data_IF_283282509902
#
_entry.id   IF_283282509902
#
_cell.length_a   1.000
_cell.length_b   1.000
_cell.length_c   1.000
_cell.angle_alpha   90.00
_cell.angle_beta   90.00
_cell.angle_gamma   90.00
#
_symmetry.space_group_name_H-M   'P 1'
#
loop_
_entity.id
_entity.type
_entity.pdbx_description
1 polymer ?
#
# COMPACT_ATOMS: atom_id res chain seq x y z
N UNK A 1 -21.68 7.50 -45.20
CA UNK A 1 -22.68 8.02 -44.03
C UNK A 1 -22.30 6.73 -42.85
N UNK A 2 -23.02 5.70 -43.27
CA UNK A 2 -22.85 4.59 -42.18
C UNK A 2 -21.81 4.04 -41.80
N UNK A 3 -20.74 3.79 -42.66
CA UNK A 3 -19.36 3.55 -42.26
C UNK A 3 -18.69 4.47 -41.09
N UNK A 4 -18.93 6.06 -40.99
CA UNK A 4 -18.33 6.30 -39.77
C UNK A 4 -18.40 6.26 -38.80
N UNK A 5 -19.63 5.37 -38.88
CA UNK A 5 -20.39 5.42 -36.72
C UNK A 5 -19.87 3.73 -36.92
N UNK A 6 -19.57 3.13 -37.57
CA UNK A 6 -18.46 1.61 -36.93
C UNK A 6 -17.18 1.74 -36.86
N UNK A 7 -16.54 2.93 -37.60
CA UNK A 7 -15.50 4.07 -36.78
C UNK A 7 -15.19 3.92 -35.62
N UNK A 8 -16.09 4.73 -35.26
CA UNK A 8 -16.47 5.83 -33.99
C UNK A 8 -16.60 4.06 -32.44
N UNK A 9 -16.81 3.44 -33.25
CA UNK A 9 -17.07 2.06 -32.18
C UNK A 9 -16.08 1.56 -32.60
N UNK A 10 -15.32 1.16 -33.12
CA UNK A 10 -13.70 0.59 -33.09
C UNK A 10 -13.05 1.41 -32.25
N UNK A 11 -13.29 2.80 -32.07
CA UNK A 11 -11.96 3.11 -31.17
C UNK A 11 -12.40 3.02 -30.17
N UNK A 12 -13.60 3.29 -29.62
CA UNK A 12 -14.28 3.19 -28.06
C UNK A 12 -13.52 1.78 -27.71
N UNK A 13 -13.79 0.33 -28.40
CA UNK A 13 -13.69 -0.35 -28.18
C UNK A 13 -11.85 -1.07 -27.53
N UNK A 14 -11.13 -0.07 -28.28
CA UNK A 14 -10.12 -0.27 -27.80
C UNK A 14 -9.90 0.60 -26.73
N UNK A 15 -10.07 1.42 -26.79
CA UNK A 15 -10.03 2.45 -25.43
C UNK A 15 -10.25 1.59 -24.52
N UNK A 16 -11.45 0.76 -24.05
CA UNK A 16 -11.94 -0.19 -22.59
C UNK A 16 -10.44 -1.25 -23.26
N UNK A 17 -10.23 -1.78 -23.79
CA UNK A 17 -8.72 -2.40 -23.83
C UNK A 17 -8.28 -2.39 -22.82
N UNK A 18 -7.69 -1.13 -22.66
CA UNK A 18 -6.43 -0.29 -21.91
C UNK A 18 -7.02 -0.34 -20.18
N UNK A 19 -7.97 0.09 -20.29
CA UNK A 19 -8.56 0.03 -18.98
C UNK A 19 -8.51 -1.85 -17.92
N UNK A 20 -8.40 -2.82 -18.61
CA UNK A 20 -8.74 -4.48 -18.30
C UNK A 20 -6.90 -4.46 -17.17
N UNK A 21 -5.87 -3.55 -17.91
CA UNK A 21 -4.96 -3.84 -17.15
C UNK A 21 -4.34 -3.19 -16.65
N UNK A 22 -5.26 -2.28 -15.10
CA UNK A 22 -5.42 -1.47 -14.22
C UNK A 22 -5.02 -2.41 -13.07
N UNK A 23 -4.34 -1.68 -11.98
CA UNK A 23 -3.95 -2.45 -11.08
C UNK A 23 -4.67 -2.38 -10.08
N UNK A 24 -5.32 -3.48 -9.03
CA UNK A 24 -6.24 -3.47 -8.06
C UNK A 24 -5.24 -3.03 -7.12
N UNK A 25 -6.07 -1.94 -6.32
CA UNK A 25 -5.39 -1.01 -5.46
C UNK A 25 -6.58 -1.30 -4.18
N UNK A 26 -6.10 -0.89 -3.19
CA UNK A 26 -6.72 -1.65 -1.63
C UNK A 26 -6.72 0.14 -1.01
N UNK A 27 -7.41 0.71 -0.65
CA UNK A 27 -7.54 2.05 -0.21
C UNK A 27 -7.14 1.67 1.76
N UNK A 28 -6.07 2.08 2.08
CA UNK A 28 -5.62 1.75 3.16
C UNK A 28 -4.81 3.05 4.30
N UNK A 29 -5.64 3.46 5.35
CA UNK A 29 -5.27 4.74 6.38
C UNK A 29 -4.96 6.05 4.77
N UNK A 30 -6.14 6.13 3.91
CA UNK A 30 -6.34 7.38 3.45
C UNK A 30 -5.66 7.32 1.90
N UNK A 31 -4.54 6.00 1.64
CA UNK A 31 -3.68 6.18 0.64
C UNK A 31 -3.94 4.62 -0.25
N UNK A 32 -3.82 4.45 -1.48
CA UNK A 32 -3.50 3.42 -2.21
C UNK A 32 -2.50 2.73 -1.95
N UNK A 33 -2.67 1.24 -1.49
CA UNK A 33 -1.83 0.01 -1.94
C UNK A 33 -1.39 -0.35 -2.92
N UNK A 34 0.07 -0.53 -3.57
CA UNK A 34 -0.16 -1.33 -4.98
C UNK A 34 0.23 -1.92 -4.92
N UNK A 35 0.18 -3.47 -5.90
CA UNK A 35 0.78 -4.69 -5.97
C UNK A 35 1.95 -4.44 -5.80
N UNK A 36 2.36 -3.34 -7.62
CA UNK A 36 3.93 -3.63 -7.21
C UNK A 36 4.66 -2.64 -6.59
N UNK A 37 4.18 -2.46 -5.61
CA UNK A 37 5.56 -1.57 -4.20
C UNK A 37 5.78 -2.59 -3.43
N UNK A 38 6.85 -2.61 -2.82
CA UNK A 38 6.72 -3.08 -1.41
C UNK A 38 6.14 -2.90 -0.63
N UNK A 39 6.20 -3.72 1.04
CA UNK A 39 5.51 -3.37 1.80
C UNK A 39 5.80 -2.12 2.38
N UNK A 40 7.15 -1.52 2.22
CA UNK A 40 7.77 -0.29 3.35
C UNK A 40 6.86 0.73 2.12
N UNK A 41 7.63 0.87 0.89
CA UNK A 41 6.74 1.88 0.63
C UNK A 41 5.31 1.98 0.05
N UNK A 42 4.40 0.91 0.39
CA UNK A 42 2.27 1.05 0.93
C UNK A 42 2.97 1.48 2.33
N UNK A 43 3.18 1.17 3.21
CA UNK A 43 3.27 1.17 4.45
C UNK A 43 3.28 3.30 4.77
N UNK A 44 4.63 3.17 4.40
CA UNK A 44 4.63 4.75 4.95
C UNK A 44 3.54 5.68 4.52
N UNK A 45 2.47 5.38 3.18
CA UNK A 45 1.57 6.21 2.66
C UNK A 45 0.18 6.51 3.62
N UNK A 46 0.24 5.33 4.64
CA UNK A 46 -0.69 4.84 5.42
C UNK A 46 -0.43 5.27 6.86
N UNK A 47 -1.72 6.38 6.55
CA UNK A 47 -1.58 7.41 7.89
C UNK A 47 -2.14 6.54 9.17
N UNK A 48 -2.65 5.34 8.99
CA UNK A 48 -2.88 4.62 10.40
C UNK A 48 -1.98 3.80 10.66
N UNK A 49 -0.62 4.05 10.13
CA UNK A 49 0.42 2.95 10.10
C UNK A 49 1.68 3.74 10.76
N UNK A 50 1.75 4.77 11.06
CA UNK A 50 2.53 5.56 11.15
C UNK A 50 3.54 4.59 12.50
N UNK A 51 2.85 4.69 13.28
CA UNK A 51 3.40 3.75 14.46
C UNK A 51 4.37 2.80 14.45
N UNK A 52 4.09 2.35 13.60
CA UNK A 52 4.19 0.42 12.71
C UNK A 52 5.43 0.89 12.10
N UNK A 53 5.69 2.19 11.55
CA UNK A 53 6.84 2.58 10.14
C UNK A 53 8.03 3.23 11.32
N UNK A 54 7.38 3.70 12.49
CA UNK A 54 8.42 4.32 13.11
C UNK A 54 8.95 2.80 13.94
N UNK A 55 8.46 2.32 14.19
CA UNK A 55 8.91 0.53 14.58
C UNK A 55 9.75 -0.17 14.23
N UNK A 56 9.79 -0.17 12.59
CA UNK A 56 10.40 -0.71 11.64
C UNK A 56 11.57 -0.13 11.47
N UNK A 57 11.74 0.60 11.62
CA UNK A 57 13.20 1.95 11.62
C UNK A 57 13.50 1.46 12.70
N UNK A 58 13.17 2.03 14.06
CA UNK A 58 14.03 1.59 15.22
C UNK A 58 14.21 0.44 15.12
N UNK A 59 14.22 -0.64 14.90
CA UNK A 59 14.00 -2.12 14.48
C UNK A 59 15.47 -2.63 13.92
N UNK A 60 15.54 -1.55 12.71
CA UNK A 60 16.43 -1.69 11.59
C UNK A 60 16.31 -2.64 10.44
N UNK A 61 14.76 -3.07 10.54
CA UNK A 61 13.71 -4.01 9.17
C UNK A 61 13.63 -3.21 8.27
N UNK A 62 13.76 -1.58 8.00
CA UNK A 62 13.51 -1.60 6.83
C UNK A 62 14.01 -2.07 5.34
N UNK A 63 15.47 -1.79 5.38
CA UNK A 63 16.25 -2.63 4.64
C UNK A 63 15.71 -4.63 4.17
N UNK A 64 15.50 -4.75 5.21
CA UNK A 64 14.83 -5.90 4.95
C UNK A 64 14.14 -6.78 4.37
N UNK A 65 12.77 -5.36 4.82
CA UNK A 65 11.34 -5.62 4.15
C UNK A 65 11.59 -5.60 2.85
N UNK A 66 12.31 -4.39 2.55
CA UNK A 66 12.36 -3.97 0.91
C UNK A 66 13.33 -5.03 0.07
N UNK A 67 13.70 -5.80 0.56
CA UNK A 67 14.34 -6.82 0.09
C UNK A 67 13.43 -8.05 -0.52
N UNK A 68 14.30 -8.86 -1.62
CA UNK A 68 13.07 -9.90 -1.72
C UNK A 68 12.37 -10.99 -0.82
N UNK A 69 10.72 -10.63 -1.08
CA UNK A 69 10.54 -11.19 -0.50
C UNK A 69 9.74 -12.61 -0.89
N UNK A 70 8.73 -13.53 -0.62
CA UNK A 70 7.58 -12.89 -0.12
C UNK A 70 7.40 -12.62 1.35
N UNK A 71 7.28 -11.41 2.22
CA UNK A 71 7.11 -11.23 3.27
C UNK A 71 5.28 -11.78 3.93
N UNK A 72 5.48 -12.04 4.89
CA UNK A 72 3.82 -11.92 5.92
C UNK A 72 4.17 -11.02 6.92
N UNK A 73 3.51 -9.73 7.06
CA UNK A 73 3.73 -8.94 8.54
C UNK A 73 2.67 -8.43 9.17
N UNK A 74 2.51 -9.04 10.38
CA UNK A 74 0.99 -8.42 11.29
C UNK A 74 1.03 -6.76 10.99
N UNK A 75 0.31 -6.49 10.86
CA UNK A 75 0.48 -4.79 10.48
C UNK A 75 -1.01 -4.23 11.83
N UNK A 76 -0.03 -3.78 13.10
CA UNK A 76 -1.31 -2.74 13.52
C UNK A 76 -1.70 -1.26 13.62
N UNK A 77 -2.51 -0.74 13.62
CA UNK A 77 -2.65 0.25 13.30
C UNK A 77 -2.15 1.05 14.75
N UNK A 78 -2.20 2.38 13.92
CA UNK A 78 -2.21 3.54 15.51
C UNK A 78 -2.55 3.37 16.37
N UNK A 79 -4.54 3.03 16.17
CA UNK A 79 -5.29 2.56 17.02
C UNK A 79 -4.98 1.38 17.93
N UNK A 80 -4.31 0.57 17.33
CA UNK A 80 -4.18 -0.97 18.30
C UNK A 80 -2.61 -0.79 19.23
N UNK A 81 -1.56 -0.20 18.56
CA UNK A 81 -0.72 0.52 19.43
C UNK A 81 -1.10 1.46 20.90
N UNK A 82 -2.35 2.68 20.80
CA UNK A 82 -2.62 3.36 21.20
C UNK A 82 -3.74 2.27 22.51
N UNK A 83 -3.70 1.28 22.46
CA UNK A 83 -4.26 0.31 23.62
C UNK A 83 -3.68 -0.15 24.61
N UNK A 84 -2.00 -0.56 24.24
CA UNK A 84 -0.54 -1.24 24.77
C UNK A 84 -0.87 0.07 26.52
N UNK A 85 -0.49 -0.13 27.07
CA UNK A 85 -0.03 0.11 28.45
C UNK A 85 1.03 1.72 28.06
N UNK A 86 0.62 2.31 28.45
CA UNK A 86 1.21 3.86 28.58
C UNK A 86 2.81 3.06 28.57
N UNK A 87 3.54 4.11 27.74
CA UNK A 87 5.20 3.97 28.29
C UNK A 87 5.54 2.40 27.07
N UNK A 88 4.88 1.58 27.20
CA UNK A 88 4.87 0.26 26.71
C UNK A 88 5.66 0.73 24.88
N UNK A 89 5.02 1.39 23.87
CA UNK A 89 5.24 1.98 22.64
C UNK A 89 7.22 2.18 22.74
N UNK A 90 6.76 3.14 23.77
CA UNK A 90 8.08 4.18 23.86
C UNK A 90 9.32 3.15 24.18
N UNK A 91 9.35 1.96 25.33
CA UNK A 91 9.95 1.24 25.66
C UNK A 91 10.61 0.63 24.36
N UNK A 92 9.51 -0.01 23.93
CA UNK A 92 9.86 -1.01 22.44
C UNK A 92 10.36 0.09 21.20
N UNK A 93 10.41 1.37 21.63
CA UNK A 93 11.24 1.55 20.22
C UNK A 93 12.38 2.39 20.50
N UNK A 94 12.80 0.94 22.12
CA UNK A 94 13.92 1.41 22.32
C UNK A 94 14.92 0.88 21.97
N UNK A 95 16.43 1.15 21.51
CA UNK A 95 17.08 0.06 20.84
C UNK A 95 17.62 -1.34 21.63
#
# INVERSE_FOLDING_TARGET
MKTRKFLAVAILALGFGFTAFAQKTVMVGGAAMYPNKNIIENAVNSKDHTTLVAAVKAAGLVETLEGKGPFTVFAPTNAAFSKLPKGTVETLLKP
#
